data_IF_567042634225
#
_entry.id   IF_567042634225
#
_cell.length_a   1.000
_cell.length_b   1.000
_cell.length_c   1.000
_cell.angle_alpha   90.00
_cell.angle_beta   90.00
_cell.angle_gamma   90.00
#
_symmetry.space_group_name_H-M   'P 1'
#
loop_
_entity.id
_entity.type
_entity.pdbx_description
1 polymer ?
#
# COMPACT_ATOMS: atom_id res chain seq x y z
N UNK A 1 20.15 16.37 -4.43
CA UNK A 1 20.30 15.17 -5.76
C UNK A 1 18.28 15.14 -6.24
N UNK A 2 18.67 14.63 -7.67
CA UNK A 2 17.14 14.71 -8.23
C UNK A 2 17.63 13.09 -9.18
N UNK A 3 15.81 12.67 -9.12
CA UNK A 3 15.80 11.49 -10.40
C UNK A 3 14.60 12.53 -10.86
N UNK A 4 14.58 12.17 -12.38
CA UNK A 4 13.67 13.01 -12.88
C UNK A 4 13.42 14.41 -12.12
N UNK A 5 11.78 14.55 -11.68
CA UNK A 5 11.18 15.49 -11.25
C UNK A 5 11.41 15.54 -9.72
N UNK A 6 11.85 14.38 -8.73
CA UNK A 6 11.56 14.18 -7.66
C UNK A 6 12.90 14.32 -6.90
N UNK A 7 12.70 15.67 -6.43
CA UNK A 7 14.04 15.68 -5.06
C UNK A 7 14.53 14.47 -4.10
N UNK A 8 15.88 14.06 -4.33
CA UNK A 8 16.24 13.43 -3.08
C UNK A 8 17.13 14.04 -2.41
N UNK A 9 16.60 14.20 -0.92
CA UNK A 9 17.09 14.81 0.34
C UNK A 9 17.31 13.65 1.13
N UNK A 10 18.19 14.46 2.07
CA UNK A 10 18.62 13.51 3.53
C UNK A 10 17.19 13.04 4.14
N UNK A 11 17.45 12.06 4.59
CA UNK A 11 17.77 10.69 4.61
C UNK A 11 18.24 10.10 3.74
N UNK A 12 17.52 10.50 2.50
CA UNK A 12 17.71 9.38 1.53
C UNK A 12 19.31 9.39 0.41
N UNK A 13 19.51 8.74 -0.02
CA UNK A 13 20.43 8.77 -1.28
C UNK A 13 20.69 7.86 -2.13
N UNK A 14 20.76 8.37 -3.60
CA UNK A 14 21.27 7.01 -4.71
C UNK A 14 22.58 6.64 -4.70
N UNK A 15 23.23 7.56 -3.98
CA UNK A 15 25.13 7.70 -4.16
C UNK A 15 25.38 7.34 -2.97
N UNK A 16 26.86 6.34 -3.64
CA UNK A 16 27.11 5.73 -2.32
C UNK A 16 28.27 7.28 -1.50
N UNK A 17 27.87 6.93 0.01
CA UNK A 17 28.79 8.18 0.94
C UNK A 17 27.61 9.49 1.12
N UNK A 18 26.41 9.08 1.12
CA UNK A 18 25.63 10.01 1.61
C UNK A 18 24.11 10.14 1.74
N UNK A 19 23.43 10.25 2.59
CA UNK A 19 22.30 10.11 3.33
C UNK A 19 22.94 8.81 4.66
N UNK A 20 21.80 8.52 4.67
CA UNK A 20 21.45 7.67 6.26
C UNK A 20 21.85 6.13 5.94
N UNK A 21 22.40 5.71 6.72
CA UNK A 21 23.30 4.50 6.59
C UNK A 21 21.65 3.03 6.88
N UNK A 22 20.33 3.66 7.28
CA UNK A 22 19.56 3.08 7.81
C UNK A 22 18.51 3.34 6.00
N UNK A 23 18.81 3.93 5.30
CA UNK A 23 17.89 4.07 4.11
C UNK A 23 18.79 4.06 2.99
N UNK A 24 19.88 3.14 3.37
CA UNK A 24 21.09 3.08 1.79
C UNK A 24 20.48 1.65 1.25
N UNK A 25 20.75 2.20 -0.54
CA UNK A 25 20.13 1.32 -1.25
C UNK A 25 18.74 1.01 -1.27
N UNK A 26 17.76 1.67 -0.65
CA UNK A 26 16.53 1.84 -1.13
C UNK A 26 15.93 2.46 -2.19
N UNK A 27 16.37 3.42 -2.30
CA UNK A 27 15.95 4.35 -3.73
C UNK A 27 16.92 3.86 -4.82
N UNK A 28 16.16 3.56 -5.79
CA UNK A 28 16.84 3.48 -7.29
C UNK A 28 16.08 4.10 -8.33
N UNK A 29 17.13 5.26 -8.82
CA UNK A 29 16.86 5.50 -10.38
C UNK A 29 17.17 5.02 -11.27
N UNK A 30 16.43 4.82 -11.96
CA UNK A 30 16.80 4.32 -13.38
C UNK A 30 16.97 5.42 -14.83
N UNK A 31 17.74 5.11 -15.50
CA UNK A 31 18.06 5.61 -16.75
C UNK A 31 17.07 6.06 -17.10
N UNK A 32 15.62 6.26 -16.81
CA UNK A 32 15.00 6.86 -17.88
C UNK A 32 14.03 8.46 -16.80
N UNK A 33 14.91 7.79 -15.36
CA UNK A 33 14.31 8.78 -14.58
C UNK A 33 13.31 8.39 -13.91
N UNK A 34 13.03 7.31 -13.63
CA UNK A 34 11.91 7.34 -12.88
C UNK A 34 12.61 6.33 -11.48
N UNK A 35 12.32 7.23 -10.31
CA UNK A 35 12.30 6.73 -9.01
C UNK A 35 11.43 5.73 -8.54
N UNK A 36 12.23 4.50 -7.81
CA UNK A 36 11.82 3.04 -7.59
C UNK A 36 12.39 3.26 -6.25
N UNK A 37 11.48 2.58 -5.45
CA UNK A 37 11.65 1.72 -4.18
C UNK A 37 12.34 0.15 -4.11
N UNK A 38 13.34 0.02 -3.66
CA UNK A 38 13.89 -1.62 -3.42
C UNK A 38 13.06 -2.22 -2.14
N UNK A 39 12.18 -3.16 -2.06
CA UNK A 39 11.88 -3.90 -1.44
C UNK A 39 11.92 -5.38 -1.47
N UNK A 40 11.80 -6.47 -0.10
CA UNK A 40 11.80 -7.64 -0.65
C UNK A 40 10.73 -8.40 -1.71
N UNK A 41 9.57 -7.65 -1.47
CA UNK A 41 8.39 -7.79 -2.49
C UNK A 41 8.78 -7.42 -3.76
N UNK A 42 9.80 -6.49 -4.09
CA UNK A 42 9.88 -6.10 -5.73
C UNK A 42 10.03 -4.71 -5.56
N UNK A 43 10.33 -4.37 -6.84
CA UNK A 43 10.95 -2.91 -6.98
C UNK A 43 9.37 -2.25 -7.68
N UNK A 44 9.22 -0.76 -6.38
CA UNK A 44 7.74 -0.23 -6.85
C UNK A 44 8.31 1.27 -7.22
N UNK A 45 7.52 1.88 -8.27
CA UNK A 45 7.90 3.52 -8.90
C UNK A 45 7.26 4.34 -7.51
N UNK A 46 8.37 5.08 -7.20
CA UNK A 46 7.38 5.85 -6.15
C UNK A 46 7.21 7.63 -7.31
N UNK A 47 6.19 7.86 -6.56
CA UNK A 47 5.10 8.93 -7.12
C UNK A 47 5.91 10.49 -6.72
N UNK A 48 5.96 10.16 -5.03
CA UNK A 48 6.58 11.64 -4.19
C UNK A 48 7.30 10.93 -3.46
N UNK A 49 7.77 12.56 -2.33
CA UNK A 49 8.46 12.16 -1.12
C UNK A 49 7.90 13.48 -0.11
N UNK A 50 7.66 13.61 0.53
CA UNK A 50 7.41 14.50 1.60
C UNK A 50 8.53 14.40 2.32
N UNK A 51 8.97 15.56 3.17
CA UNK A 51 10.10 15.68 4.10
C UNK A 51 9.59 16.07 5.13
N UNK A 52 8.58 17.15 4.66
CA UNK A 52 7.65 17.93 5.98
C UNK A 52 7.29 16.94 7.28
N UNK A 53 6.46 16.10 6.25
CA UNK A 53 5.67 15.09 7.23
C UNK A 53 6.08 13.99 6.01
N UNK A 54 7.52 13.06 7.46
CA UNK A 54 8.11 12.64 6.35
C UNK A 54 7.42 11.19 5.98
N UNK A 55 7.28 11.31 4.48
CA UNK A 55 6.63 9.87 4.07
C UNK A 55 6.50 9.61 2.15
N UNK A 56 6.67 8.76 2.06
CA UNK A 56 6.96 8.40 0.46
C UNK A 56 5.28 7.52 -0.13
N UNK A 57 5.28 7.93 -1.20
CA UNK A 57 4.04 7.29 -1.89
C UNK A 57 4.40 6.38 -2.98
N UNK A 58 4.28 5.41 -2.94
CA UNK A 58 4.73 4.34 -4.11
C UNK A 58 3.45 3.70 -4.62
N UNK A 59 3.38 3.78 -5.64
CA UNK A 59 2.38 2.67 -6.80
C UNK A 59 3.17 1.32 -6.61
N UNK A 60 1.84 0.52 -6.49
CA UNK A 60 1.76 -1.04 -6.72
C UNK A 60 1.70 -1.14 -7.99
N UNK A 61 1.63 -1.85 -8.78
CA UNK A 61 1.89 -2.40 -10.61
C UNK A 61 0.79 -3.44 -10.27
N UNK A 62 1.07 -4.23 -9.46
CA UNK A 62 0.67 -5.56 -8.91
C UNK A 62 -0.74 -5.48 -8.41
N UNK A 63 -1.08 -4.39 -7.95
CA UNK A 63 -3.05 -4.09 -7.48
C UNK A 63 -3.61 -4.20 -8.54
N UNK A 64 -4.73 -4.57 -8.23
CA UNK A 64 -6.27 -4.78 -9.63
C UNK A 64 -6.64 -3.16 -9.25
N UNK A 65 -6.76 -3.17 -10.45
CA UNK A 65 -6.81 -1.70 -11.32
C UNK A 65 -8.63 -1.79 -12.11
N UNK A 66 -9.38 -1.05 -11.55
CA UNK A 66 -10.62 -0.92 -12.86
C UNK A 66 -10.48 -1.67 -14.63
N UNK A 67 -9.63 -1.42 -14.76
CA UNK A 67 -8.81 -1.28 -16.43
C UNK A 67 -8.81 -2.92 -16.20
N UNK A 68 -8.43 -3.58 -15.47
CA UNK A 68 -8.12 -4.83 -15.41
C UNK A 68 -9.35 -6.03 -15.55
N UNK A 69 -10.33 -5.20 -15.37
CA UNK A 69 -12.32 -5.87 -16.02
C UNK A 69 -11.84 -6.98 -14.86
N UNK A 70 -12.32 -8.49 -15.11
CA UNK A 70 -12.51 -9.82 -14.98
C UNK A 70 -11.22 -10.42 -14.82
N UNK A 71 -10.39 -9.67 -14.78
CA UNK A 71 -9.03 -10.62 -15.17
C UNK A 71 -7.89 -10.31 -13.58
N UNK A 72 -8.84 -10.94 -13.10
CA UNK A 72 -8.07 -10.95 -11.57
C UNK A 72 -6.92 -11.90 -11.55
N UNK A 73 -5.74 -11.29 -11.31
CA UNK A 73 -3.98 -11.55 -11.67
C UNK A 73 -4.11 -12.23 -9.70
N UNK A 74 -3.51 -13.40 -9.66
CA UNK A 74 -2.38 -13.67 -8.68
C UNK A 74 -1.54 -12.66 -8.65
N UNK A 75 -1.44 -11.93 -7.45
CA UNK A 75 -0.59 -10.88 -7.03
C UNK A 75 0.39 -11.10 -5.75
N UNK A 76 1.39 -10.57 -5.64
CA UNK A 76 2.48 -10.86 -4.13
C UNK A 76 2.35 -9.38 -3.78
N UNK A 77 1.75 -9.75 -2.76
CA UNK A 77 1.94 -8.62 -1.55
C UNK A 77 3.04 -7.72 -1.68
N UNK A 78 2.48 -6.32 -1.56
CA UNK A 78 3.75 -5.54 -1.16
C UNK A 78 4.31 -5.93 0.26
N UNK A 79 5.31 -5.62 0.35
CA UNK A 79 6.12 -6.07 1.74
C UNK A 79 7.22 -5.12 2.29
N UNK A 80 7.61 -4.72 2.74
CA UNK A 80 8.54 -4.12 3.63
C UNK A 80 9.53 -4.81 3.98
N UNK A 81 10.97 -4.48 4.12
CA UNK A 81 11.65 -5.75 5.12
C UNK A 81 11.59 -4.76 6.28
N UNK A 82 11.71 -5.82 7.52
CA UNK A 82 12.03 -5.58 8.96
C UNK A 82 12.82 -4.90 9.48
N UNK A 83 13.93 -4.75 8.22
CA UNK A 83 15.15 -3.99 8.88
C UNK A 83 15.45 -2.87 7.91
N UNK A 84 14.65 -2.38 7.48
CA UNK A 84 13.92 -0.90 6.64
C UNK A 84 13.36 -0.03 7.87
N UNK A 85 13.33 1.06 8.49
CA UNK A 85 12.89 2.15 9.00
C UNK A 85 11.33 2.34 8.58
N UNK A 86 11.19 1.45 7.45
CA UNK A 86 9.65 2.35 7.23
C UNK A 86 8.98 1.62 7.16
N UNK A 87 7.66 2.03 7.87
CA UNK A 87 6.33 1.77 8.35
C UNK A 87 4.75 1.84 7.14
N UNK A 88 4.29 0.89 6.98
CA UNK A 88 2.71 0.99 6.00
C UNK A 88 2.07 1.64 6.95
N UNK A 89 1.25 3.21 6.31
CA UNK A 89 0.42 4.08 7.02
C UNK A 89 -0.75 2.83 7.23
N UNK A 90 -1.42 3.27 8.59
CA UNK A 90 -2.38 2.53 9.37
C UNK A 90 -3.61 2.74 9.02
N UNK A 91 -3.48 4.05 8.00
CA UNK A 91 -4.99 4.32 7.29
C UNK A 91 -5.51 3.21 6.35
N UNK A 92 -4.41 2.41 5.80
CA UNK A 92 -4.51 1.52 4.57
C UNK A 92 -5.83 0.22 5.04
N UNK A 93 -6.77 0.89 3.84
CA UNK A 93 -8.10 -0.48 3.43
C UNK A 93 -8.01 -1.05 2.08
N UNK A 94 -8.01 -2.44 2.44
CA UNK A 94 -8.07 -3.26 1.42
C UNK A 94 -8.99 -3.95 1.13
N UNK A 95 -9.80 -3.80 0.05
CA UNK A 95 -10.52 -4.92 -0.85
C UNK A 95 -10.01 -5.91 -1.74
N UNK A 96 -10.24 -7.37 -1.15
CA UNK A 96 -10.12 -8.43 -1.65
C UNK A 96 -11.04 -9.58 -3.02
N UNK A 97 -10.52 -9.65 -4.02
CA UNK A 97 -11.33 -10.40 -5.01
C UNK A 97 -11.36 -12.10 -5.16
N UNK A 98 -11.89 -13.21 -5.59
CA UNK A 98 -12.00 -14.05 -5.90
C UNK A 98 -11.84 -14.67 -4.54
N UNK A 99 -12.16 -15.09 -3.55
CA UNK A 99 -11.70 -15.45 -2.35
C UNK A 99 -12.58 -17.20 -2.10
N UNK A 100 -11.40 -17.91 -1.81
CA UNK A 100 -12.27 -19.04 -1.24
C UNK A 100 -13.25 -19.23 -0.17
N UNK A 101 -14.45 -19.15 -0.16
CA UNK A 101 -15.70 -19.10 0.44
C UNK A 101 -15.36 -20.19 1.86
N UNK A 102 -15.08 -21.43 1.78
CA UNK A 102 -14.90 -22.31 2.71
C UNK A 102 -13.75 -21.72 3.73
N UNK A 103 -13.01 -21.00 3.30
CA UNK A 103 -11.71 -20.84 4.21
C UNK A 103 -11.59 -19.59 4.50
N UNK A 104 -11.93 -18.78 4.25
CA UNK A 104 -12.19 -16.77 4.85
C UNK A 104 -13.68 -17.15 5.46
N UNK A 105 -13.09 -17.47 7.11
CA UNK A 105 -14.93 -17.49 7.59
C UNK A 105 -14.53 -15.78 8.10
N UNK A 106 -14.28 -14.86 7.44
CA UNK A 106 -14.58 -13.40 7.66
C UNK A 106 -16.00 -13.52 8.03
N UNK A 107 -16.73 -13.69 9.33
CA UNK A 107 -17.81 -13.17 9.45
C UNK A 107 -18.23 -12.09 9.37
N UNK A 108 -19.23 -11.51 8.44
CA UNK A 108 -19.58 -9.89 8.02
C UNK A 108 -20.15 -9.96 9.26
N UNK A 109 -19.63 -8.11 9.22
CA UNK A 109 -19.85 -8.09 10.93
C UNK A 109 -21.10 -7.43 10.19
N UNK A 110 -22.07 -7.94 9.22
CA UNK A 110 -23.09 -7.25 8.93
C UNK A 110 -24.20 -7.33 9.50
N UNK A 111 -24.64 -8.19 10.16
CA UNK A 111 -25.67 -8.84 11.08
C UNK A 111 -25.62 -7.85 12.79
N UNK A 112 -24.31 -7.65 13.15
CA UNK A 112 -24.10 -6.72 14.25
C UNK A 112 -24.51 -5.45 14.07
N UNK A 113 -24.16 -4.60 12.71
CA UNK A 113 -24.62 -3.54 12.36
C UNK A 113 -26.08 -3.01 12.24
N UNK A 114 -26.56 -3.84 10.96
CA UNK A 114 -27.59 -3.78 10.84
C UNK A 114 -29.00 -3.21 12.12
N UNK A 115 -28.55 -4.00 13.36
CA UNK A 115 -28.88 -3.82 14.74
C UNK A 115 -28.85 -2.91 15.21
N UNK A 116 -27.67 -2.49 15.66
CA UNK A 116 -26.64 -1.83 16.48
C UNK A 116 -25.88 -1.00 15.59
N UNK A 117 -26.78 0.04 15.17
CA UNK A 117 -25.81 1.38 14.02
C UNK A 117 -25.10 1.82 14.93
N UNK A 118 -25.25 2.19 16.09
CA UNK A 118 -24.69 3.22 17.12
C UNK A 118 -23.44 2.77 18.17
N UNK A 119 -23.08 1.51 17.57
CA UNK A 119 -22.25 0.35 17.98
C UNK A 119 -21.04 0.16 16.87
N UNK A 120 -21.77 0.18 15.83
CA UNK A 120 -20.17 -0.23 14.75
C UNK A 120 -19.48 0.93 14.46
N UNK A 121 -18.26 0.83 14.89
CA UNK A 121 -17.40 1.41 14.80
C UNK A 121 -16.82 2.05 12.83
N UNK A 122 -17.01 3.42 12.75
CA UNK A 122 -17.21 4.23 11.61
C UNK A 122 -16.45 3.34 10.86
N UNK A 123 -15.49 2.54 11.35
CA UNK A 123 -14.73 1.84 10.62
C UNK A 123 -14.70 0.76 9.47
N UNK A 124 -16.32 0.33 9.58
CA UNK A 124 -16.71 -0.13 8.39
C UNK A 124 -17.83 0.35 7.31
N UNK A 125 -17.71 2.10 7.79
CA UNK A 125 -17.95 3.09 6.30
C UNK A 125 -17.35 3.29 5.78
N UNK A 126 -15.88 3.36 6.07
CA UNK A 126 -15.08 3.33 5.13
C UNK A 126 -14.67 2.33 3.92
N UNK A 127 -14.63 0.93 4.79
CA UNK A 127 -14.73 -0.20 3.39
C UNK A 127 -16.18 -0.58 2.83
N UNK A 128 -17.18 0.12 3.19
CA UNK A 128 -18.33 -0.06 2.70
C UNK A 128 -18.51 1.53 1.59
N UNK A 129 -17.67 2.39 1.90
CA UNK A 129 -17.78 3.45 1.08
C UNK A 129 -16.81 3.25 -0.17
N UNK A 130 -15.70 2.33 0.13
CA UNK A 130 -14.64 1.73 -1.31
C UNK A 130 -15.55 0.98 -1.96
N UNK A 131 -16.17 0.29 -0.85
CA UNK A 131 -17.06 -0.90 -1.86
C UNK A 131 -18.43 0.19 -2.96
N UNK A 132 -18.63 1.05 -2.28
CA UNK A 132 -19.85 1.81 -3.38
C UNK A 132 -19.20 2.98 -3.74
N UNK A 133 -17.79 3.71 -3.81
CA UNK A 133 -17.04 4.59 -4.53
C UNK A 133 -16.09 3.75 -4.99
N UNK A 134 -15.80 3.16 -5.63
CA UNK A 134 -14.25 2.85 -6.45
C UNK A 134 -14.81 3.40 -7.72
N UNK A 135 -14.08 4.51 -8.01
CA UNK A 135 -14.17 5.11 -9.34
C UNK A 135 -14.21 4.29 -10.32
N UNK A 136 -15.04 4.00 -11.22
CA UNK A 136 -15.71 3.12 -12.18
C UNK A 136 -15.74 1.69 -11.51
N UNK A 137 -16.60 1.72 -10.91
CA UNK A 137 -17.34 0.77 -10.70
C UNK A 137 -18.72 0.77 -10.62
N UNK A 138 -19.65 2.12 -11.51
CA UNK A 138 -20.90 1.64 -12.09
C UNK A 138 -20.95 1.05 -13.71
N UNK A 139 -21.93 0.10 -13.53
CA UNK A 139 -22.89 -0.69 -14.43
C UNK A 139 -22.03 -1.52 -15.27
N UNK A 140 -20.45 -2.05 -15.44
CA UNK A 140 -19.98 -2.75 -16.57
C UNK A 140 -20.02 -3.96 -16.05
N UNK A 141 -20.86 -4.18 -14.92
CA UNK A 141 -21.43 -5.55 -14.47
C UNK A 141 -22.42 -6.10 -14.08
N UNK A 142 -23.35 -4.69 -14.67
CA UNK A 142 -24.70 -5.21 -15.12
C UNK A 142 -25.10 -5.61 -15.99
N UNK A 143 -24.47 -5.48 -17.15
CA UNK A 143 -24.76 -6.50 -18.44
C UNK A 143 -23.93 -7.54 -18.21
N UNK A 144 -23.46 -8.18 -17.87
CA UNK A 144 -22.50 -9.32 -17.90
C UNK A 144 -22.10 -9.96 -16.53
N UNK A 145 -22.97 -10.85 -16.45
CA UNK A 145 -23.68 -11.77 -15.23
C UNK A 145 -22.64 -12.45 -14.48
N UNK A 146 -23.47 -12.09 -12.55
CA UNK A 146 -23.62 -13.04 -11.96
C UNK A 146 -21.72 -13.72 -11.66
N UNK A 147 -20.41 -13.15 -12.02
CA UNK A 147 -19.15 -13.86 -11.94
C UNK A 147 -19.06 -14.05 -10.37
N UNK A 148 -19.37 -14.73 -9.90
CA UNK A 148 -19.68 -15.67 -8.52
C UNK A 148 -18.59 -15.41 -7.41
N UNK A 149 -17.77 -14.07 -7.80
CA UNK A 149 -17.03 -14.00 -6.87
C UNK A 149 -16.82 -13.43 -5.03
N UNK A 150 -16.89 -13.72 -4.36
CA UNK A 150 -16.57 -13.10 -2.92
C UNK A 150 -16.07 -12.39 -2.66
N UNK A 151 -15.74 -11.07 -2.36
CA UNK A 151 -15.46 -9.97 -1.30
C UNK A 151 -15.27 -9.59 -0.56
N UNK A 152 -14.14 -9.01 0.06
CA UNK A 152 -13.95 -9.14 1.79
C UNK A 152 -12.93 -7.45 1.99
N UNK A 153 -13.43 -6.52 2.33
CA UNK A 153 -12.72 -5.47 2.97
C UNK A 153 -12.43 -5.66 4.35
N UNK A 154 -11.15 -5.31 4.56
CA UNK A 154 -10.19 -5.34 5.71
C UNK A 154 -9.77 -3.97 6.04
N UNK A 155 -9.52 -3.90 7.34
CA UNK A 155 -8.07 -2.92 7.92
C UNK A 155 -7.13 -3.72 8.01
N UNK A 156 -6.12 -2.81 7.95
CA UNK A 156 -4.81 -2.99 8.51
C UNK A 156 -4.09 -4.27 7.29
N UNK A 157 -2.86 -3.70 7.15
CA UNK A 157 -1.57 -4.51 5.88
C UNK A 157 -1.17 -5.59 6.81
N UNK A 158 -1.08 -5.80 7.78
CA UNK A 158 -1.48 -7.03 8.72
C UNK A 158 -1.63 -8.08 8.21
N UNK A 159 -3.09 -8.26 7.82
CA UNK A 159 -4.01 -9.48 7.40
C UNK A 159 -3.92 -9.63 5.44
N UNK A 160 -3.12 -8.25 5.11
CA UNK A 160 -2.64 -9.13 3.40
C UNK A 160 -1.95 -9.95 2.67
N UNK A 161 -1.11 -10.51 3.74
CA UNK A 161 -0.39 -12.20 3.64
C UNK A 161 -1.70 -13.47 3.60
N UNK A 162 -2.22 -13.08 4.87
CA UNK A 162 -3.12 -14.14 5.19
C UNK A 162 -4.59 -14.17 4.65
N UNK A 163 -4.86 -12.97 3.70
CA UNK A 163 -5.83 -12.78 2.86
C UNK A 163 -5.36 -13.48 1.56
N UNK A 164 -4.21 -13.15 1.07
CA UNK A 164 -4.26 -13.69 0.03
C UNK A 164 -3.44 -14.92 -0.53
N UNK A 165 -3.47 -15.61 1.09
CA UNK A 165 -3.66 -17.13 0.88
C UNK A 165 -4.98 -17.84 0.17
N UNK A 166 -5.96 -16.72 0.38
CA UNK A 166 -6.97 -17.36 0.07
C UNK A 166 -8.12 -16.26 -0.93
N UNK A 167 -7.49 -15.92 -1.05
CA UNK A 167 -7.77 -14.53 -2.35
C UNK A 167 -7.03 -14.18 -3.56
N UNK A 168 -7.43 -14.33 -4.59
CA UNK A 168 -6.53 -14.20 -5.73
C UNK A 168 -5.80 -12.79 -6.51
N UNK A 169 -6.70 -11.98 -5.95
CA UNK A 169 -6.07 -10.33 -6.37
C UNK A 169 -6.42 -9.37 -4.56
N UNK A 170 -5.97 -7.91 -5.00
CA UNK A 170 -6.82 -6.89 -3.78
C UNK A 170 -6.52 -6.01 -4.70
N UNK A 171 -7.15 -5.03 -4.20
CA UNK A 171 -6.88 -3.31 -4.30
C UNK A 171 -7.17 -2.37 -2.98
N UNK A 172 -7.03 -1.18 -3.56
CA UNK A 172 -7.26 -0.02 -2.58
C UNK A 172 -7.43 0.94 -3.21
N UNK A 173 -8.32 1.83 -2.24
CA UNK A 173 -8.74 3.18 -2.99
C UNK A 173 -7.90 3.76 -4.18
N UNK A 174 -6.33 4.21 -3.57
CA UNK A 174 -5.44 5.11 -4.30
C UNK A 174 -4.90 3.91 -5.00
N UNK A 175 -4.92 3.21 -5.14
CA UNK A 175 -3.66 2.07 -6.01
C UNK A 175 -1.93 2.24 -5.20
N UNK A 176 -2.03 3.40 -4.41
CA UNK A 176 -0.71 3.79 -3.84
C UNK A 176 -0.52 3.29 -2.20
N UNK A 177 0.62 3.29 -1.91
CA UNK A 177 0.89 2.77 -0.34
C UNK A 177 1.55 4.27 0.11
N UNK A 178 1.20 4.42 1.04
CA UNK A 178 2.12 5.74 1.70
C UNK A 178 3.04 5.11 2.86
N UNK A 179 4.20 5.08 2.60
CA UNK A 179 5.19 4.54 3.64
C UNK A 179 5.71 5.73 4.91
N UNK A 180 5.44 5.89 6.43
CA UNK A 180 6.16 6.30 7.00
C UNK A 180 7.07 6.42 7.50
N UNK A 181 8.01 7.29 7.51
CA UNK A 181 9.36 6.97 7.53
C UNK A 181 9.55 6.82 9.62
N UNK A 182 10.86 6.01 10.09
CA UNK A 182 10.82 5.86 11.44
C UNK A 182 11.09 7.24 12.01
N UNK A 183 11.31 6.72 12.99
CA UNK A 183 11.82 7.88 14.16
C UNK A 183 12.88 9.36 13.55
N UNK A 184 11.84 10.49 14.26
CA UNK A 184 12.64 12.03 14.15
C UNK A 184 14.08 12.09 13.75
N UNK A 185 14.68 11.51 14.80
CA UNK A 185 16.38 11.12 15.07
C UNK A 185 17.27 10.28 13.82
N UNK A 186 16.27 10.40 13.16
CA UNK A 186 16.82 9.36 11.67
C UNK A 186 17.19 10.69 10.77
N UNK A 187 16.30 11.79 11.08
CA UNK A 187 16.54 13.25 9.83
C UNK A 187 17.20 14.60 10.35
N UNK A 188 17.80 13.80 11.46
CA UNK A 188 18.92 14.74 11.81
C UNK A 188 20.31 14.03 10.86
N UNK A 189 21.21 15.07 10.50
CA UNK A 189 22.72 14.66 9.80
C UNK A 189 23.10 14.59 11.24
N UNK A 190 24.35 13.38 11.19
CA UNK A 190 25.36 12.90 12.46
C UNK A 190 26.16 14.47 12.46
N UNK A 191 26.01 15.21 13.17
CA UNK A 191 27.02 15.96 13.95
C UNK A 191 28.47 15.70 13.32
N UNK A 192 29.24 16.15 12.52
CA UNK A 192 30.82 15.82 12.52
C UNK A 192 31.75 16.14 13.69
N UNK A 193 31.10 16.33 14.32
CA UNK A 193 32.00 16.68 16.00
C UNK A 193 32.68 16.05 16.73
N UNK A 194 32.38 14.74 15.94
CA UNK A 194 32.70 13.45 16.96
C UNK A 194 33.94 12.58 16.65
N UNK A 195 35.00 12.81 15.89
CA UNK A 195 36.41 11.36 15.37
C UNK A 195 37.69 12.53 16.00
N UNK A 196 38.01 11.65 17.32
CA UNK A 196 38.77 12.16 17.58
C UNK A 196 40.32 11.35 16.46
#
# INVERSE_FOLDING_TARGET
TTCGDIPINYPFSIKDGCGSPYYRHLLICSNCGELQLRTSSGRYPILNITYSDPHIIVFDPFMWNCKDGDNFRPTRPFRLDTSTHLSLSSQINYLFFNCNKNNVRVKPKLSFCEQFTDRCDLACDSASYLCRNLPDYPLALGTYGRSSYYSYCLKAAEFLRLMLRYCVSYTQQSLRFMLILGDASMFEMPSLTHYP
#
